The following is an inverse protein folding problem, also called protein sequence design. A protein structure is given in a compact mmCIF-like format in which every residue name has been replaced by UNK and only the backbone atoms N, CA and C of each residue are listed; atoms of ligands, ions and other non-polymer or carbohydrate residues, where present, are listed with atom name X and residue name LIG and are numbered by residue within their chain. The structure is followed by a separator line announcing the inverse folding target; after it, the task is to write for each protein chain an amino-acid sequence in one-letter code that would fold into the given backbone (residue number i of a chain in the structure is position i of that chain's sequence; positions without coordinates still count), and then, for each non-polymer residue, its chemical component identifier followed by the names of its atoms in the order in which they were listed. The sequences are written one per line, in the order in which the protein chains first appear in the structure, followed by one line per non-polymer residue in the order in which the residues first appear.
data_IF_926857357084
#
_entry.id   IF_926857357084
#
_cell.length_a   1.000
_cell.length_b   1.000
_cell.length_c   1.000
_cell.angle_alpha   90.00
_cell.angle_beta   90.00
_cell.angle_gamma   90.00
#
_symmetry.space_group_name_H-M   'P 1'
#
loop_
_entity.id
_entity.type
_entity.pdbx_description
1 polymer ?
#
# COMPACT_ATOMS: atom_id res chain seq x y z
N UNK A 1 3.18 -8.99 -10.83
CA UNK A 1 3.62 -7.26 -11.02
C UNK A 1 3.33 -7.19 -9.24
N UNK A 2 2.70 -7.62 -8.36
CA UNK A 2 2.90 -6.81 -6.82
C UNK A 2 3.88 -7.40 -6.16
N UNK A 3 4.42 -8.81 -6.27
CA UNK A 3 5.73 -9.73 -5.10
C UNK A 3 6.17 -8.84 -5.80
N UNK A 4 6.74 -8.37 -6.78
CA UNK A 4 8.28 -7.57 -7.48
C UNK A 4 8.33 -5.77 -7.66
N UNK A 5 6.67 -5.37 -7.33
CA UNK A 5 6.83 -4.16 -7.95
C UNK A 5 7.04 -3.94 -9.18
N UNK A 6 6.28 -4.41 -10.28
CA UNK A 6 6.86 -3.99 -11.17
C UNK A 6 5.53 -2.88 -11.82
N UNK A 7 6.60 -1.99 -11.95
CA UNK A 7 5.46 -0.34 -12.61
C UNK A 7 4.92 -0.60 -14.31
N UNK A 8 5.88 -1.47 -15.05
CA UNK A 8 5.52 -1.52 -16.35
C UNK A 8 4.44 -2.68 -16.60
N UNK A 9 4.24 -3.95 -15.63
CA UNK A 9 2.97 -4.34 -15.22
C UNK A 9 1.68 -3.49 -14.93
N UNK A 10 2.36 -2.73 -13.98
CA UNK A 10 1.04 -2.00 -13.32
C UNK A 10 0.53 -0.75 -14.24
N UNK A 11 1.16 -0.48 -15.32
CA UNK A 11 0.68 0.79 -15.94
C UNK A 11 0.13 -0.24 -17.17
N UNK A 12 0.42 -1.07 -17.89
CA UNK A 12 0.29 -1.95 -18.89
C UNK A 12 -1.37 -2.44 -18.37
N UNK A 13 -1.64 -3.06 -16.96
CA UNK A 13 -2.85 -3.06 -16.63
C UNK A 13 -4.08 -1.96 -16.72
N UNK A 14 -3.47 -1.09 -16.17
CA UNK A 14 -4.16 0.10 -15.94
C UNK A 14 -4.76 0.47 -17.44
N UNK A 15 -3.74 0.62 -18.37
CA UNK A 15 -4.54 1.07 -20.03
C UNK A 15 -5.40 0.26 -20.43
N UNK A 16 -5.12 -1.29 -20.04
CA UNK A 16 -5.62 -2.57 -20.57
C UNK A 16 -7.16 -2.11 -20.20
N UNK A 17 -7.33 -1.84 -18.79
CA UNK A 17 -8.83 -1.57 -18.20
C UNK A 17 -9.04 -0.11 -18.80
N UNK A 18 -8.35 0.86 -18.89
CA UNK A 18 -8.93 2.22 -20.13
C UNK A 18 -9.41 2.07 -21.28
N UNK A 19 -8.40 0.89 -22.13
CA UNK A 19 -8.93 0.77 -23.33
C UNK A 19 -9.88 -0.22 -23.32
N UNK A 20 -10.59 -0.84 -22.23
CA UNK A 20 -11.50 -1.68 -22.38
C UNK A 20 -12.81 -1.06 -22.05
N UNK A 21 -12.58 -0.61 -21.05
CA UNK A 21 -14.28 0.91 -20.65
C UNK A 21 -14.10 1.74 -21.55
N UNK A 22 -13.78 1.86 -22.49
CA UNK A 22 -13.80 3.00 -23.56
C UNK A 22 -14.12 2.63 -25.04
N UNK A 23 -13.43 0.94 -24.91
CA UNK A 23 -13.28 0.99 -26.20
C UNK A 23 -12.69 1.74 -27.52
N UNK A 24 -11.48 2.16 -26.41
CA UNK A 24 -10.57 3.29 -27.25
C UNK A 24 -9.04 2.85 -26.83
N UNK A 25 -8.26 3.47 -27.50
CA UNK A 25 -6.67 3.30 -27.42
C UNK A 25 -6.47 3.85 -25.68
N UNK A 26 -5.81 3.45 -25.16
CA UNK A 26 -5.44 4.12 -23.70
C UNK A 26 -4.62 5.15 -23.85
N UNK A 27 -4.84 6.58 -23.01
CA UNK A 27 -3.39 7.31 -22.60
C UNK A 27 -3.89 7.41 -21.34
N UNK A 28 -2.70 8.22 -20.55
CA UNK A 28 -3.07 8.17 -19.23
C UNK A 28 -4.02 8.92 -18.57
N UNK A 29 -4.70 9.86 -19.25
CA UNK A 29 -5.43 10.40 -18.40
C UNK A 29 -7.00 9.83 -19.17
N UNK A 30 -7.12 8.68 -20.04
CA UNK A 30 -8.20 7.69 -19.98
C UNK A 30 -7.71 6.69 -18.57
N UNK A 31 -6.94 6.20 -18.41
CA UNK A 31 -6.24 5.50 -17.75
C UNK A 31 -6.72 6.02 -16.05
N UNK A 32 -6.55 7.37 -16.07
CA UNK A 32 -6.63 7.43 -14.43
C UNK A 32 -8.20 7.76 -14.29
N UNK A 33 -9.34 8.63 -15.57
CA UNK A 33 -10.95 8.20 -15.39
C UNK A 33 -11.58 7.02 -15.34
N UNK A 34 -10.97 5.98 -16.44
CA UNK A 34 -11.49 4.57 -15.90
C UNK A 34 -11.10 3.77 -14.53
N UNK A 35 -9.87 4.65 -13.98
CA UNK A 35 -10.00 4.01 -12.63
C UNK A 35 -10.54 4.45 -11.73
N UNK A 36 -11.19 5.82 -11.79
CA UNK A 36 -12.12 6.45 -10.70
C UNK A 36 -13.67 5.76 -11.27
N UNK A 37 -13.85 5.66 -12.49
CA UNK A 37 -15.28 5.28 -12.97
C UNK A 37 -15.59 4.08 -12.57
N UNK A 38 -14.51 3.20 -12.36
CA UNK A 38 -14.91 1.42 -12.51
C UNK A 38 -14.81 1.33 -11.00
N UNK A 39 -14.04 2.08 -9.43
CA UNK A 39 -14.24 2.16 -8.57
C UNK A 39 -15.39 2.63 -7.98
N UNK A 40 -16.16 3.64 -8.41
CA UNK A 40 -17.38 3.95 -8.20
C UNK A 40 -18.45 2.97 -8.74
N UNK A 41 -18.36 2.23 -9.98
CA UNK A 41 -19.51 1.76 -10.54
C UNK A 41 -19.44 0.32 -9.95
N UNK A 42 -18.41 -0.21 -9.52
CA UNK A 42 -18.26 -1.53 -8.91
C UNK A 42 -18.36 -1.72 -7.32
N UNK A 43 -17.15 -0.74 -6.89
CA UNK A 43 -17.31 -0.37 -5.30
C UNK A 43 -17.92 0.70 -4.32
N UNK A 44 -18.76 1.77 -5.34
CA UNK A 44 -19.56 2.61 -5.07
C UNK A 44 -18.59 3.58 -4.28
N UNK A 45 -17.23 3.13 -4.66
CA UNK A 45 -16.01 4.40 -4.22
C UNK A 45 -15.48 5.57 -4.47
N UNK A 46 -16.12 6.81 -4.40
CA UNK A 46 -15.38 8.04 -4.83
C UNK A 46 -14.29 8.22 -4.65
N UNK A 47 -13.47 8.86 -5.46
CA UNK A 47 -12.16 9.29 -5.16
C UNK A 47 -12.30 10.55 -4.89
N UNK A 48 -13.32 11.41 -5.19
CA UNK A 48 -13.24 12.49 -4.34
C UNK A 48 -12.28 13.61 -5.32
N UNK A 49 -11.38 14.41 -4.59
CA UNK A 49 -10.28 15.35 -5.07
C UNK A 49 -8.95 14.95 -4.72
N UNK A 50 -8.84 13.37 -4.93
CA UNK A 50 -7.97 12.69 -4.89
C UNK A 50 -7.18 13.23 -6.44
N UNK A 51 -6.05 13.10 -6.52
CA UNK A 51 -4.93 13.49 -8.22
C UNK A 51 -4.68 12.26 -8.52
N UNK A 52 -5.05 11.15 -9.41
CA UNK A 52 -4.34 10.46 -10.33
C UNK A 52 -3.22 10.81 -11.65
N UNK A 53 -2.70 10.24 -11.98
CA UNK A 53 -1.69 10.81 -13.10
C UNK A 53 -0.91 9.40 -13.58
N UNK A 54 -0.73 8.76 -13.55
CA UNK A 54 -0.40 7.03 -13.75
C UNK A 54 -1.30 6.04 -13.10
N UNK A 55 -0.96 4.83 -13.52
CA UNK A 55 -1.34 3.38 -12.83
C UNK A 55 -0.18 3.21 -12.14
N UNK A 56 0.74 3.20 -11.84
CA UNK A 56 2.09 2.77 -11.51
C UNK A 56 2.05 3.37 -10.25
N UNK A 57 1.96 4.57 -9.92
CA UNK A 57 2.14 4.96 -8.70
C UNK A 57 3.70 6.08 -8.68
N UNK A 58 4.36 5.91 -9.76
CA UNK A 58 5.81 6.91 -9.56
C UNK A 58 5.61 8.19 -9.31
N UNK A 59 4.51 9.08 -10.42
CA UNK A 59 4.58 10.32 -10.72
C UNK A 59 4.13 10.98 -8.79
N UNK A 60 4.85 11.31 -8.42
CA UNK A 60 5.23 12.66 -7.11
C UNK A 60 3.54 13.42 -6.98
N UNK A 61 3.02 13.27 -8.59
CA UNK A 61 1.65 14.16 -8.25
C UNK A 61 0.39 12.95 -7.94
N UNK A 62 0.60 11.52 -7.69
CA UNK A 62 -0.57 10.90 -7.66
C UNK A 62 -0.73 11.38 -6.02
N UNK A 63 -2.18 11.82 -5.83
CA UNK A 63 -2.55 12.41 -4.45
C UNK A 63 -3.45 12.00 -3.95
N UNK A 64 -3.45 10.45 -3.03
CA UNK A 64 -4.72 9.80 -2.31
C UNK A 64 -4.29 9.61 -1.12
N UNK A 65 -5.62 10.08 -0.10
CA UNK A 65 -5.50 10.20 1.53
C UNK A 65 -5.66 9.00 1.74
N UNK A 66 -5.46 8.43 3.11
CA UNK A 66 -5.40 7.42 3.70
C UNK A 66 -6.60 6.66 3.74
N UNK A 67 -7.33 7.61 4.24
CA UNK A 67 -8.84 7.16 4.34
C UNK A 67 -9.28 6.55 3.10
N UNK A 68 -9.07 7.28 1.79
CA UNK A 68 -9.80 6.90 0.31
C UNK A 68 -8.55 5.28 0.25
N UNK A 69 -7.73 4.86 0.53
CA UNK A 69 -6.96 3.94 0.43
C UNK A 69 -7.49 2.87 1.26
N UNK A 70 -8.03 3.42 1.88
CA UNK A 70 -8.84 2.39 3.35
C UNK A 70 -9.96 2.20 2.53
N UNK A 71 -10.89 2.89 2.23
CA UNK A 71 -12.41 2.20 1.26
C UNK A 71 -11.82 1.52 0.58
N UNK A 72 -10.74 1.58 -0.46
CA UNK A 72 -10.65 -0.12 -1.00
C UNK A 72 -10.30 -0.72 -1.00
N UNK A 73 -9.09 -1.00 0.17
CA UNK A 73 -8.56 -2.33 1.08
C UNK A 73 -9.90 -2.62 1.71
N UNK A 74 -10.77 -1.96 2.69
CA UNK A 74 -12.06 -2.87 2.68
C UNK A 74 -13.27 -3.16 1.97
N UNK A 75 -13.29 -2.76 1.03
CA UNK A 75 -13.71 -3.55 -0.29
C UNK A 75 -13.45 -4.74 -0.64
N UNK A 76 -11.70 -4.73 -0.73
CA UNK A 76 -10.95 -6.18 -1.15
C UNK A 76 -11.44 -6.69 0.31
N UNK A 77 -11.20 -6.30 1.04
CA UNK A 77 -11.53 -7.59 2.52
C UNK A 77 -12.97 -7.87 2.25
N UNK A 78 -14.12 -7.26 2.13
CA UNK A 78 -15.08 -7.72 2.01
C UNK A 78 -15.65 -8.37 0.85
N UNK A 79 -15.24 -8.60 -0.41
CA UNK A 79 -14.80 -9.33 -1.34
C UNK A 79 -13.80 -10.11 -1.87
N UNK A 80 -12.90 -10.98 -1.23
CA UNK A 80 -11.65 -11.31 -1.28
C UNK A 80 -12.01 -12.59 -1.48
N UNK A 81 -13.24 -13.20 -1.18
CA UNK A 81 -13.89 -14.81 -1.86
C UNK A 81 -13.94 -14.97 -2.65
N UNK A 82 -14.08 -13.72 -4.03
CA UNK A 82 -14.53 -13.51 -5.34
C UNK A 82 -13.47 -12.78 -5.51
N UNK A 83 -12.56 -12.18 -5.61
CA UNK A 83 -11.90 -11.28 -5.81
C UNK A 83 -10.27 -11.79 -5.89
N UNK A 84 -10.28 -12.48 -5.13
CA UNK A 84 -8.41 -13.45 -4.61
C UNK A 84 -7.37 -12.56 -4.55
N UNK A 85 -7.52 -11.17 -4.18
CA UNK A 85 -6.34 -9.82 -4.43
C UNK A 85 -5.55 -9.90 -3.35
N UNK A 86 -5.92 -10.68 -1.91
CA UNK A 86 -4.60 -10.72 -1.00
C UNK A 86 -4.27 -11.41 -1.16
N UNK A 87 -4.13 -12.91 -1.61
CA UNK A 87 -2.84 -14.27 -1.99
C UNK A 87 -2.22 -13.68 -3.15
N UNK A 88 -2.48 -12.40 -4.02
CA UNK A 88 -1.42 -11.69 -4.63
C UNK A 88 -0.83 -10.46 -4.28
N UNK A 89 -0.21 -9.93 -2.88
CA UNK A 89 0.16 -9.63 -2.27
C UNK A 89 1.33 -10.13 -1.81
N UNK A 90 2.41 -9.42 -1.65
CA UNK A 90 3.77 -9.93 -0.79
C UNK A 90 3.60 -10.10 0.82
N UNK A 91 4.06 -11.25 1.34
CA UNK A 91 3.65 -11.76 2.77
C UNK A 91 5.12 -11.24 3.72
N UNK A 92 4.85 -10.69 4.71
CA UNK A 92 5.91 -10.38 5.43
C UNK A 92 6.81 -11.62 5.28
N UNK A 93 8.19 -11.56 5.66
CA UNK A 93 9.35 -12.65 6.55
C UNK A 93 9.50 -13.86 4.67
N UNK A 94 8.45 -13.74 4.18
CA UNK A 94 7.93 -15.16 2.94
C UNK A 94 8.68 -14.25 1.85
N UNK A 95 7.79 -13.32 1.37
CA UNK A 95 8.17 -13.03 -0.27
C UNK A 95 7.99 -11.51 -0.96
N UNK A 96 8.41 -11.23 -2.02
CA UNK A 96 8.49 -9.97 -2.57
C UNK A 96 8.80 -9.18 -1.83
N UNK A 97 8.80 -8.10 -1.68
CA UNK A 97 9.23 -6.80 -1.40
C UNK A 97 9.01 -6.71 0.17
N UNK A 98 8.23 -7.69 0.70
CA UNK A 98 7.95 -7.60 2.27
C UNK A 98 9.26 -8.74 2.57
N UNK A 99 9.77 -9.81 2.21
CA UNK A 99 10.93 -10.53 2.50
C UNK A 99 11.71 -9.94 3.53
N UNK A 100 12.12 -9.14 2.87
CA UNK A 100 13.14 -8.40 3.85
C UNK A 100 13.02 -6.60 4.54
N UNK A 101 11.71 -6.53 4.47
CA UNK A 101 11.35 -5.26 5.17
C UNK A 101 11.95 -5.10 6.84
N UNK A 102 12.40 -3.74 7.19
CA UNK A 102 12.66 -4.36 9.06
C UNK A 102 11.76 -3.84 9.47
N UNK A 103 10.74 -3.65 9.33
CA UNK A 103 9.54 -3.08 10.13
C UNK A 103 8.39 -4.58 10.13
N UNK A 104 8.58 -5.60 9.31
CA UNK A 104 7.88 -6.41 9.26
C UNK A 104 7.72 -7.87 9.43
N UNK A 105 9.62 -8.23 8.76
CA UNK A 105 10.15 -9.54 8.63
C UNK A 105 9.74 -10.48 10.38
N UNK A 106 10.14 -9.66 11.62
CA UNK A 106 10.21 -10.56 12.55
C UNK A 106 9.09 -10.63 13.33
N UNK A 107 8.76 -11.69 14.16
CA UNK A 107 7.64 -11.56 15.24
C UNK A 107 7.55 -10.34 15.89
N UNK A 108 6.12 -10.48 16.13
CA UNK A 108 4.83 -10.95 15.49
C UNK A 108 4.29 -10.50 14.51
N UNK A 109 5.06 -9.77 13.94
CA UNK A 109 4.46 -9.22 12.08
C UNK A 109 4.57 -10.29 11.09
N UNK A 110 6.33 -10.74 11.25
CA UNK A 110 6.52 -11.83 10.48
C UNK A 110 4.72 -13.03 10.00
N UNK A 111 4.65 -13.10 8.78
CA UNK A 111 4.12 -14.30 8.50
C UNK A 111 2.41 -13.45 8.76
N UNK A 112 2.15 -12.76 9.58
CA UNK A 112 0.64 -11.96 9.83
C UNK A 112 0.29 -10.64 8.82
N UNK A 113 1.65 -10.05 8.17
CA UNK A 113 1.09 -8.65 7.50
C UNK A 113 1.34 -9.43 6.00
N UNK A 114 0.66 -9.24 5.30
CA UNK A 114 0.30 -9.48 3.65
C UNK A 114 -0.38 -8.00 3.21
N UNK A 115 0.88 -7.37 2.02
CA UNK A 115 0.94 -5.37 1.84
C UNK A 115 2.16 -5.64 0.80
N UNK A 116 1.63 -4.53 0.09
CA UNK A 116 2.08 -3.33 -1.00
C UNK A 116 2.85 -2.16 -0.36
N UNK A 117 4.35 -2.73 -0.77
CA UNK A 117 4.87 -1.29 -0.50
C UNK A 117 5.14 -0.65 -1.26
N UNK A 118 5.26 1.00 -1.00
CA UNK A 118 4.95 2.33 -2.63
C UNK A 118 6.21 2.80 -2.06
N UNK A 119 7.79 2.97 -2.51
CA UNK A 119 8.50 4.14 -2.24
C UNK A 119 9.15 4.48 -3.29
N UNK A 120 9.31 5.69 -3.02
CA UNK A 120 10.25 6.86 -4.06
C UNK A 120 10.74 7.75 -3.24
N UNK A 121 11.28 8.53 -3.83
CA UNK A 121 11.93 9.77 -3.08
C UNK A 121 10.95 10.57 -2.33
N UNK A 122 12.15 10.37 -0.47
CA UNK A 122 11.41 10.88 0.57
C UNK A 122 9.77 10.10 0.99
N UNK A 123 9.27 9.42 0.22
CA UNK A 123 8.56 8.52 0.53
C UNK A 123 8.61 7.18 0.67
N UNK A 124 7.79 6.66 2.16
CA UNK A 124 7.59 5.01 2.31
C UNK A 124 6.18 4.60 2.67
N UNK A 125 5.78 4.23 1.99
CA UNK A 125 4.22 4.17 2.16
C UNK A 125 4.00 2.36 2.27
N UNK A 126 3.02 2.10 3.40
CA UNK A 126 2.71 0.02 3.30
C UNK A 126 1.07 0.28 3.86
N UNK A 127 0.62 -0.44 2.74
CA UNK A 127 -0.71 -1.36 2.94
C UNK A 127 -0.87 -1.97 2.59
N UNK A 128 -1.98 -2.53 3.34
CA UNK A 128 -2.34 -4.27 3.25
C UNK A 128 -3.57 -4.98 4.07
N UNK A 129 -2.82 -5.46 4.50
CA UNK A 129 -3.94 -6.24 5.48
C UNK A 129 -2.94 -7.10 6.63
N UNK A 130 -3.64 -7.11 7.85
CA UNK A 130 -2.78 -7.75 8.74
C UNK A 130 -3.43 -8.93 9.35
N UNK A 131 -2.63 -10.22 9.97
CA UNK A 131 -4.01 -10.71 11.04
C UNK A 131 -3.34 -10.80 12.33
N UNK A 132 -4.15 -9.92 13.41
CA UNK A 132 -3.86 -9.78 14.54
C UNK A 132 -4.43 -10.72 15.32
N UNK A 133 -3.66 -10.52 16.39
CA UNK A 133 -3.34 -12.11 17.44
C UNK A 133 -4.52 -12.64 17.73
N UNK A 134 -5.71 -12.30 17.90
CA UNK A 134 -6.71 -12.71 18.06
C UNK A 134 -7.45 -13.79 16.29
N UNK A 135 -6.66 -13.27 15.48
CA UNK A 135 -6.51 -14.06 14.08
C UNK A 135 -8.08 -13.38 13.11
N UNK A 136 -8.42 -11.98 13.79
CA UNK A 136 -9.13 -11.33 13.10
C UNK A 136 -8.43 -10.65 11.74
N UNK A 137 -8.57 -10.61 10.69
CA UNK A 137 -8.16 -9.72 9.60
C UNK A 137 -8.79 -8.25 9.13
N UNK A 138 -7.87 -7.57 9.39
CA UNK A 138 -8.09 -6.26 9.20
C UNK A 138 -7.38 -4.92 8.10
N UNK A 139 -7.40 -4.18 7.17
CA UNK A 139 -6.96 -3.44 6.82
C UNK A 139 -6.09 -2.24 7.40
N UNK A 140 -4.92 -2.04 6.35
CA UNK A 140 -4.00 -0.75 7.46
C UNK A 140 -3.68 0.00 6.09
N UNK A 141 -3.22 1.47 6.35
CA UNK A 141 -2.98 2.31 5.39
C UNK A 141 -1.69 2.73 6.38
N UNK A 142 -0.24 2.79 5.79
CA UNK A 142 0.39 3.17 6.29
C UNK A 142 1.04 4.56 5.72
N UNK A 143 0.99 5.97 5.53
CA UNK A 143 1.43 6.59 4.51
C UNK A 143 2.87 7.65 5.82
N UNK A 144 4.19 7.72 5.12
CA UNK A 144 5.87 8.32 5.79
C UNK A 144 6.05 9.15 4.21
N UNK A 145 5.61 10.73 4.46
CA UNK A 145 5.89 11.73 3.38
C UNK A 145 6.85 12.41 3.86
N UNK A 146 7.45 13.28 3.01
CA UNK A 146 8.18 13.99 3.25
C UNK A 146 9.63 13.66 4.16
N UNK A 147 9.92 12.31 4.07
CA UNK A 147 11.29 11.78 4.72
C UNK A 147 12.47 12.87 4.75
N UNK A 148 12.68 13.18 5.55
CA UNK A 148 14.01 14.08 5.93
C UNK A 148 14.79 13.46 6.98
N UNK A 149 16.26 13.04 6.69
CA UNK A 149 17.73 12.79 8.10
C UNK A 149 18.40 13.81 8.17
N UNK A 150 19.15 13.86 8.87
CA UNK A 150 20.36 14.71 8.76
C UNK A 150 21.72 13.75 8.29
N UNK A 151 22.70 14.52 8.32
CA UNK A 151 23.43 13.81 7.92
C UNK A 151 24.07 12.32 8.21
N UNK A 152 23.92 12.50 9.63
CA UNK A 152 24.46 11.65 10.51
C UNK A 152 23.56 10.66 10.23
N UNK A 153 22.21 10.29 10.74
CA UNK A 153 21.45 9.50 10.80
C UNK A 153 21.49 9.00 9.06
N UNK A 154 21.38 9.84 7.74
CA UNK A 154 22.05 9.07 6.64
C UNK A 154 23.00 8.00 6.69
N UNK A 155 23.97 8.33 7.35
CA UNK A 155 25.29 7.85 7.42
C UNK A 155 25.04 6.88 8.35
N UNK A 156 24.45 6.63 9.50
CA UNK A 156 24.23 5.55 9.72
C UNK A 156 22.85 4.06 9.20
N UNK A 157 22.24 4.62 8.88
CA UNK A 157 21.23 3.84 7.54
C UNK A 157 22.22 3.39 6.79
N UNK A 158 22.68 3.80 6.03
CA UNK A 158 23.65 3.98 4.39
C UNK A 158 24.86 2.60 4.93
N UNK A 159 25.27 2.68 6.21
CA UNK A 159 26.01 1.72 6.34
C UNK A 159 25.52 0.80 7.31
N UNK A 160 24.22 0.39 7.27
CA UNK A 160 23.62 -0.60 8.26
C UNK A 160 23.71 -0.43 9.71
N UNK A 161 24.04 0.58 10.59
CA UNK A 161 24.57 0.69 11.90
C UNK A 161 23.15 0.63 12.26
N UNK A 162 21.63 1.58 11.53
CA UNK A 162 20.81 1.60 12.31
C UNK A 162 19.94 1.38 10.99
N UNK A 163 18.49 0.52 11.56
CA UNK A 163 17.15 0.76 11.07
C UNK A 163 16.81 1.87 9.99
N UNK A 164 16.24 2.36 9.70
CA UNK A 164 15.51 3.63 9.09
C UNK A 164 14.71 3.96 10.11
N UNK A 165 14.71 5.49 10.71
CA UNK A 165 13.93 5.68 11.79
C UNK A 165 12.55 5.56 11.74
N UNK A 166 11.85 5.69 10.30
CA UNK A 166 10.14 5.82 9.70
C UNK A 166 10.14 4.04 9.94
N UNK A 167 10.51 3.65 9.35
CA UNK A 167 10.34 1.84 10.10
C UNK A 167 10.31 1.32 11.44
N UNK A 168 10.82 1.78 12.24
CA UNK A 168 10.71 1.42 13.34
C UNK A 168 9.82 1.84 13.80
N UNK A 169 9.26 3.19 13.84
CA UNK A 169 7.71 3.74 14.18
C UNK A 169 6.52 3.18 13.20
N UNK A 170 6.78 2.49 12.18
CA UNK A 170 5.92 1.60 11.23
C UNK A 170 5.99 0.17 12.05
N UNK A 171 6.77 -0.19 12.22
CA UNK A 171 6.86 -1.38 13.41
C UNK A 171 5.62 -1.07 14.36
N UNK A 172 6.14 0.00 15.39
CA UNK A 172 5.63 0.04 16.45
C UNK A 172 3.97 0.17 16.40
N UNK A 173 3.65 1.46 15.27
CA UNK A 173 2.08 1.08 14.90
C UNK A 173 1.34 -0.32 15.03
N UNK A 174 2.28 -1.17 13.94
CA UNK A 174 1.94 -2.75 13.25
C UNK A 174 1.75 -3.65 14.61
N UNK A 175 2.65 -3.18 15.51
CA UNK A 175 2.61 -4.26 16.81
C UNK A 175 1.41 -3.52 17.75
N UNK A 176 0.93 -2.44 17.29
CA UNK A 176 -0.18 -2.20 18.54
C UNK A 176 -1.33 -2.95 17.93
N UNK A 177 -1.42 -2.43 16.09
CA UNK A 177 -2.86 -3.44 15.51
C UNK A 177 -2.58 -4.56 16.18
N UNK A 178 -1.90 -5.34 15.87
CA UNK A 178 -1.15 -6.87 15.93
C UNK A 178 -2.04 -7.21 17.61
N UNK A 179 -1.76 -6.47 18.27
CA UNK A 179 -2.34 -6.62 19.76
C UNK A 179 -3.38 -5.64 20.17
N UNK A 180 -4.13 -5.83 19.12
CA UNK A 180 -5.70 -5.01 19.41
C UNK A 180 -5.81 -4.33 20.54
N UNK A 181 -4.32 -3.48 20.62
CA UNK A 181 -4.42 -2.11 21.62
C UNK A 181 -5.39 -0.44 20.92
N UNK A 182 -6.09 -0.37 21.34
CA UNK A 182 -6.32 0.73 20.61
C UNK A 182 -5.55 2.14 21.48
N UNK A 183 -4.75 2.50 20.35
CA UNK A 183 -4.63 3.79 20.83
C UNK A 183 -5.33 4.98 21.37
N UNK A 184 -6.12 4.76 22.37
CA UNK A 184 -6.68 6.05 23.01
C UNK A 184 -7.55 7.32 21.85
N UNK A 185 -8.26 6.66 20.74
CA UNK A 185 -9.29 7.52 19.96
C UNK A 185 -10.46 6.58 20.21
N UNK A 186 -11.15 7.34 21.02
CA UNK A 186 -12.84 7.30 21.43
C UNK A 186 -13.31 7.45 20.40
N UNK A 187 -13.67 6.43 19.04
CA UNK A 187 -14.88 7.03 18.26
C UNK A 187 -16.26 7.24 18.80
#
# INVERSE_FOLDING_TARGET
MLHRSNNLYADAIAKTVAAEYYKLPATYSRTTRAIRAVLKQYANIDLGNSYLVDGNGLSPHNLVTPHKMLEILEFINLNDDKIQFIKLLPVADESGTLHWRASTRNPPLAKNVTAKTGTIQNVSNLMGFMRTKSGVRVPFVFYTNALSFDQRTRDLVKYHKIASPHLGYERYVLEQIYNEKVMGIDF
#
